data_IF_491485120084
#
_entry.id   IF_491485120084
#
_cell.length_a   1.000
_cell.length_b   1.000
_cell.length_c   1.000
_cell.angle_alpha   90.00
_cell.angle_beta   90.00
_cell.angle_gamma   90.00
#
_symmetry.space_group_name_H-M   'P 1'
#
loop_
_entity.id
_entity.type
_entity.pdbx_description
1 polymer ?
#
# COMPACT_ATOMS: atom_id res chain seq x y z
N UNK A 1 2.45 12.47 66.18
CA UNK A 1 2.69 11.22 65.22
C UNK A 1 3.82 12.06 64.20
N UNK A 2 4.85 12.22 64.95
CA UNK A 2 6.00 11.77 64.50
C UNK A 2 6.73 10.73 63.22
N UNK A 3 7.30 11.50 62.70
CA UNK A 3 8.73 11.49 61.47
C UNK A 3 8.58 9.72 61.20
N UNK A 4 9.62 9.63 60.27
CA UNK A 4 10.48 8.71 59.96
C UNK A 4 10.98 8.47 58.62
N UNK A 5 11.93 9.24 58.06
CA UNK A 5 13.42 9.19 57.46
C UNK A 5 13.81 7.98 58.07
N UNK A 6 14.37 6.71 56.35
CA UNK A 6 14.86 5.88 57.66
C UNK A 6 15.97 5.54 56.08
N UNK A 7 17.39 5.88 55.49
CA UNK A 7 18.04 4.42 55.39
C UNK A 7 18.82 4.02 56.90
N UNK A 8 19.73 3.18 57.08
CA UNK A 8 20.66 3.10 56.10
C UNK A 8 21.60 1.55 56.10
N UNK A 9 22.80 1.34 55.31
CA UNK A 9 23.86 0.98 56.09
C UNK A 9 24.46 -0.51 55.94
N UNK A 10 25.58 -0.48 55.76
CA UNK A 10 26.53 -1.63 55.78
C UNK A 10 26.64 -2.70 55.92
N UNK A 11 27.53 -3.80 55.38
CA UNK A 11 28.92 -4.01 56.24
C UNK A 11 29.29 -5.48 55.30
N UNK A 12 30.39 -4.98 54.27
CA UNK A 12 32.05 -4.91 55.13
C UNK A 12 32.34 -6.49 55.76
N UNK A 13 33.51 -7.12 55.24
CA UNK A 13 34.39 -8.30 55.71
C UNK A 13 35.22 -8.73 54.62
N UNK A 14 36.54 -7.80 54.81
CA UNK A 14 37.72 -7.71 54.93
C UNK A 14 38.90 -9.63 55.19
N UNK A 15 40.04 -9.58 54.71
CA UNK A 15 40.67 -10.47 55.28
C UNK A 15 41.91 -10.99 54.24
N UNK A 16 42.85 -9.90 54.03
CA UNK A 16 44.24 -9.68 54.86
C UNK A 16 44.86 -11.01 55.01
N UNK A 17 46.62 -10.84 54.40
CA UNK A 17 47.57 -11.22 54.78
C UNK A 17 48.11 -10.88 53.84
N UNK A 18 49.70 -9.99 53.99
CA UNK A 18 50.71 -10.43 54.35
C UNK A 18 51.92 -11.25 53.38
N UNK A 19 52.95 -10.88 53.55
CA UNK A 19 53.90 -9.93 53.59
C UNK A 19 55.56 -9.83 52.66
N UNK A 20 55.96 -9.21 51.78
CA UNK A 20 57.26 -8.80 52.14
C UNK A 20 58.83 -9.45 51.90
N UNK A 21 59.23 -8.99 51.23
CA UNK A 21 60.71 -8.82 50.69
C UNK A 21 61.23 -9.80 49.69
N UNK A 22 62.33 -8.62 48.59
CA UNK A 22 63.46 -8.65 48.29
C UNK A 22 63.94 -9.78 47.75
N UNK A 23 65.17 -9.27 46.24
CA UNK A 23 66.32 -10.12 46.68
C UNK A 23 66.69 -10.54 45.16
N UNK A 24 67.61 -9.70 44.42
CA UNK A 24 68.13 -9.97 42.94
C UNK A 24 68.97 -11.43 43.15
N UNK A 25 68.84 -12.10 41.86
CA UNK A 25 69.63 -13.02 40.97
C UNK A 25 69.39 -12.68 39.49
N UNK A 26 71.07 -12.13 38.95
CA UNK A 26 70.86 -12.32 37.38
C UNK A 26 70.30 -13.89 36.85
N UNK A 27 69.43 -14.01 35.54
CA UNK A 27 70.09 -15.08 34.81
C UNK A 27 69.45 -14.95 33.53
N UNK A 28 70.06 -15.00 32.51
CA UNK A 28 69.92 -14.85 31.17
C UNK A 28 68.62 -15.65 30.41
N UNK A 29 67.84 -15.84 29.94
CA UNK A 29 66.90 -16.85 29.66
C UNK A 29 65.95 -16.04 27.91
N UNK A 30 66.24 -16.37 27.06
CA UNK A 30 65.71 -16.24 25.69
C UNK A 30 64.40 -16.67 25.32
N UNK A 31 63.75 -15.86 24.99
CA UNK A 31 62.19 -16.56 25.07
C UNK A 31 61.73 -15.17 23.95
N UNK A 32 61.18 -14.77 22.54
CA UNK A 32 60.77 -14.30 21.28
C UNK A 32 59.30 -14.15 21.77
N UNK A 33 58.18 -13.21 22.03
CA UNK A 33 57.34 -13.07 22.34
C UNK A 33 57.08 -12.08 21.12
N UNK A 34 56.51 -12.63 20.04
CA UNK A 34 56.03 -11.61 18.79
C UNK A 34 54.67 -11.05 19.16
N UNK A 35 54.10 -10.23 19.46
CA UNK A 35 52.78 -9.63 19.49
C UNK A 35 52.24 -9.64 18.19
N UNK A 36 51.33 -10.86 18.68
CA UNK A 36 50.37 -10.61 17.15
C UNK A 36 48.90 -9.80 17.38
N UNK A 37 48.89 -8.59 16.79
CA UNK A 37 47.85 -7.85 17.17
C UNK A 37 46.89 -8.33 16.25
N UNK A 38 45.52 -9.50 16.56
CA UNK A 38 44.73 -9.91 15.97
C UNK A 38 43.97 -8.68 15.42
N UNK A 39 43.85 -8.04 14.76
CA UNK A 39 42.74 -7.40 13.85
C UNK A 39 41.82 -8.20 13.50
N UNK A 40 40.46 -8.41 13.86
CA UNK A 40 39.29 -9.01 13.82
C UNK A 40 39.09 -8.04 12.39
N UNK A 41 38.90 -8.64 10.94
CA UNK A 41 38.55 -8.00 9.84
C UNK A 41 36.59 -7.94 10.47
N UNK A 42 36.40 -6.57 10.74
CA UNK A 42 35.09 -6.23 10.49
C UNK A 42 34.58 -6.49 9.31
N UNK A 43 33.62 -7.74 9.30
CA UNK A 43 32.98 -8.02 8.01
C UNK A 43 32.09 -7.27 8.02
N UNK A 44 31.93 -6.31 6.99
CA UNK A 44 31.08 -5.39 6.29
C UNK A 44 30.25 -6.08 5.34
N UNK A 45 29.15 -6.61 5.72
CA UNK A 45 28.00 -7.24 5.08
C UNK A 45 27.90 -6.10 4.08
N UNK A 46 28.35 -6.34 2.75
CA UNK A 46 27.89 -5.54 1.25
C UNK A 46 26.17 -6.16 1.18
N UNK A 47 25.03 -5.48 1.56
CA UNK A 47 24.18 -5.92 0.87
C UNK A 47 23.76 -5.59 -0.73
N UNK A 48 24.37 -6.85 -1.37
CA UNK A 48 24.09 -6.70 -2.83
C UNK A 48 23.04 -6.80 -3.10
N UNK A 49 22.10 -5.61 -3.86
CA UNK A 49 21.39 -5.80 -4.48
C UNK A 49 20.96 -6.82 -5.77
N UNK A 50 20.03 -7.35 -5.57
CA UNK A 50 19.53 -7.95 -7.46
C UNK A 50 19.79 -7.65 -8.72
N UNK A 51 19.88 -8.45 -9.00
CA UNK A 51 19.87 -7.32 -10.57
C UNK A 51 18.84 -6.45 -11.06
N UNK A 52 17.96 -6.93 -10.46
CA UNK A 52 16.26 -6.39 -11.16
C UNK A 52 16.43 -5.04 -10.27
N UNK A 53 16.97 -5.01 -8.87
CA UNK A 53 16.47 -3.89 -7.29
C UNK A 53 17.81 -3.10 -8.28
N UNK A 54 19.07 -3.72 -9.09
CA UNK A 54 20.29 -2.32 -9.40
C UNK A 54 19.29 -1.92 -10.72
N UNK A 55 19.02 -2.39 -11.38
CA UNK A 55 18.35 -1.63 -12.79
C UNK A 55 17.20 -0.77 -12.25
N UNK A 56 16.32 -1.08 -11.35
CA UNK A 56 15.10 0.12 -11.32
C UNK A 56 16.02 1.28 -10.66
N UNK A 57 16.89 0.95 -9.80
CA UNK A 57 17.68 1.51 -8.81
C UNK A 57 18.76 3.26 -9.98
N UNK A 58 19.20 2.20 -10.93
CA UNK A 58 19.48 2.97 -12.04
C UNK A 58 18.68 3.87 -13.05
N UNK A 59 17.33 3.65 -12.91
CA UNK A 59 16.03 4.12 -14.18
C UNK A 59 16.24 5.27 -13.23
N UNK A 60 15.45 6.38 -13.51
CA UNK A 60 15.14 7.56 -13.73
C UNK A 60 13.50 7.34 -12.97
N UNK A 61 13.18 8.15 -11.78
CA UNK A 61 11.60 8.10 -11.51
C UNK A 61 11.00 8.93 -12.62
N UNK A 62 10.00 7.98 -13.99
CA UNK A 62 9.19 9.03 -14.25
C UNK A 62 8.02 9.76 -13.53
N UNK A 63 8.21 10.22 -12.07
CA UNK A 63 7.41 10.82 -11.45
C UNK A 63 7.31 12.49 -11.59
N UNK A 64 8.58 12.43 -12.00
CA UNK A 64 8.21 14.17 -12.28
C UNK A 64 8.02 14.86 -13.39
N UNK A 65 8.03 14.15 -14.98
CA UNK A 65 7.39 14.35 -15.57
C UNK A 65 5.45 14.03 -15.47
N UNK A 66 5.30 12.51 -14.97
CA UNK A 66 3.79 12.03 -14.70
C UNK A 66 3.12 13.37 -13.68
N UNK A 67 3.56 14.07 -12.65
CA UNK A 67 3.47 15.15 -11.79
C UNK A 67 2.97 16.36 -12.79
N UNK A 68 3.61 16.34 -13.65
CA UNK A 68 3.82 18.03 -14.33
C UNK A 68 2.74 17.81 -15.46
N UNK A 69 2.70 16.72 -16.24
CA UNK A 69 1.34 16.26 -16.84
C UNK A 69 0.12 16.36 -15.56
N UNK A 70 -0.27 15.64 -14.72
CA UNK A 70 -1.08 15.70 -14.15
C UNK A 70 -1.63 16.53 -13.18
N UNK A 71 -0.79 17.71 -12.57
CA UNK A 71 -0.84 18.48 -11.67
C UNK A 71 -0.45 19.85 -12.11
N UNK A 72 0.05 19.92 -13.14
CA UNK A 72 0.94 21.36 -13.42
C UNK A 72 1.63 22.14 -12.42
N UNK A 73 1.97 23.06 -12.44
CA UNK A 73 2.35 23.91 -11.71
C UNK A 73 2.13 23.62 -9.78
N UNK A 74 1.38 22.96 -9.60
CA UNK A 74 0.40 23.22 -8.56
C UNK A 74 1.36 22.34 -7.21
N UNK A 75 1.31 23.25 -5.95
CA UNK A 75 2.07 22.62 -5.18
C UNK A 75 1.50 21.14 -4.51
N UNK A 76 2.40 20.25 -4.28
CA UNK A 76 2.32 18.88 -3.51
C UNK A 76 2.58 18.67 -2.24
N UNK A 77 2.08 18.75 -1.20
CA UNK A 77 2.35 19.09 -0.15
C UNK A 77 2.59 17.31 0.41
N UNK A 78 3.70 17.40 0.88
CA UNK A 78 4.52 15.95 1.35
C UNK A 78 4.13 16.15 2.92
N UNK A 79 4.13 14.35 3.45
CA UNK A 79 4.27 14.68 4.91
C UNK A 79 3.49 15.12 6.20
N UNK A 80 1.93 14.49 5.08
CA UNK A 80 0.98 14.68 6.12
C UNK A 80 0.10 13.88 6.66
N UNK A 81 -0.76 13.68 7.48
CA UNK A 81 -1.61 12.27 7.91
C UNK A 81 -3.10 12.73 6.42
N UNK A 82 -2.82 13.76 5.83
CA UNK A 82 -4.27 13.94 4.47
C UNK A 82 -4.49 12.73 3.71
N UNK A 83 -3.57 11.68 3.41
CA UNK A 83 -3.51 11.25 2.51
C UNK A 83 -2.62 9.67 3.10
N UNK A 84 -3.05 8.53 3.27
CA UNK A 84 -2.07 7.81 3.77
C UNK A 84 -2.48 6.50 2.33
N UNK A 85 -1.20 5.86 2.01
CA UNK A 85 -1.16 5.09 1.92
C UNK A 85 -0.45 3.59 1.94
N UNK A 86 -0.83 2.78 2.06
CA UNK A 86 -0.43 1.72 2.45
C UNK A 86 -0.45 -0.08 1.23
N UNK A 87 0.42 -0.22 1.01
CA UNK A 87 0.99 -1.02 -0.33
C UNK A 87 2.33 -2.18 0.40
N UNK A 88 1.96 -3.41 0.26
CA UNK A 88 3.27 -4.52 0.45
C UNK A 88 4.95 -3.71 -0.63
N UNK A 89 5.94 -3.87 0.65
CA UNK A 89 7.06 -4.10 -0.07
C UNK A 89 7.74 -4.46 -1.42
N UNK A 90 7.28 -6.35 -0.95
CA UNK A 90 7.23 -6.63 -2.40
C UNK A 90 5.97 -7.70 -2.76
N UNK A 91 5.57 -7.28 -3.48
CA UNK A 91 4.11 -8.37 -4.16
C UNK A 91 4.57 -9.55 -4.49
N UNK A 92 3.60 -10.43 -3.65
CA UNK A 92 4.08 -11.81 -3.69
C UNK A 92 3.02 -11.95 -5.46
N UNK A 93 1.99 -11.59 -5.76
CA UNK A 93 1.66 -11.43 -7.25
C UNK A 93 1.57 -10.00 -7.51
N UNK A 94 2.05 -9.30 -9.01
CA UNK A 94 2.27 -8.37 -8.99
C UNK A 94 1.20 -8.23 -9.91
N UNK A 95 0.17 -9.07 -10.30
CA UNK A 95 -1.12 -9.24 -10.93
C UNK A 95 -2.17 -8.37 -9.92
N UNK A 96 -2.23 -8.83 -8.97
CA UNK A 96 -3.29 -8.28 -7.85
C UNK A 96 -2.72 -7.53 -6.71
N UNK A 97 -1.45 -6.29 -6.80
CA UNK A 97 -1.03 -5.98 -5.51
C UNK A 97 -2.31 -5.29 -5.01
N UNK A 98 -2.55 -5.33 -3.65
CA UNK A 98 -3.48 -5.09 -2.43
C UNK A 98 -2.61 -3.02 -2.24
N UNK A 99 -4.15 -2.45 -2.50
CA UNK A 99 -3.45 -1.04 -1.97
C UNK A 99 -4.69 -0.46 -1.07
N UNK A 100 -4.19 -0.14 -0.04
CA UNK A 100 -5.39 0.79 1.02
C UNK A 100 -4.84 2.39 0.92
N UNK A 101 -5.67 2.82 0.70
CA UNK A 101 -5.75 4.65 1.03
C UNK A 101 -6.67 4.84 2.53
N UNK A 102 -5.74 5.68 3.26
CA UNK A 102 -6.44 6.21 4.21
C UNK A 102 -7.07 7.46 3.99
N UNK A 103 -7.89 7.82 4.29
CA UNK A 103 -8.66 9.72 4.28
C UNK A 103 -8.33 10.64 5.57
N UNK A 104 -7.73 11.31 5.58
CA UNK A 104 -8.23 12.07 7.10
C UNK A 104 -9.56 13.08 6.84
N UNK A 105 -10.39 12.46 7.53
CA UNK A 105 -12.03 13.15 7.42
C UNK A 105 -12.01 14.54 7.83
N UNK A 106 -11.27 15.33 8.56
CA UNK A 106 -10.97 16.69 8.30
C UNK A 106 -10.65 17.28 7.69
N UNK A 107 -9.89 17.03 6.44
CA UNK A 107 -9.56 17.34 5.19
C UNK A 107 -10.15 18.00 3.77
N UNK A 108 -11.82 17.23 4.33
CA UNK A 108 -12.39 17.22 3.20
C UNK A 108 -11.88 16.79 1.92
N UNK A 109 -10.86 15.32 1.43
CA UNK A 109 -10.64 15.14 0.07
C UNK A 109 -11.90 14.93 -0.53
N UNK A 110 -11.82 15.30 -1.73
CA UNK A 110 -12.36 15.27 -3.15
C UNK A 110 -12.49 14.58 -3.85
N UNK A 111 -10.92 14.06 -3.97
CA UNK A 111 -10.45 13.70 -5.38
C UNK A 111 -9.29 12.73 -4.69
N UNK A 112 -8.72 11.88 -5.10
CA UNK A 112 -7.42 10.70 -4.81
C UNK A 112 -7.10 10.31 -6.36
N UNK A 113 -5.99 10.26 -6.70
CA UNK A 113 -5.72 10.49 -7.68
C UNK A 113 -4.56 9.18 -7.76
N UNK A 114 -4.61 7.96 -8.13
CA UNK A 114 -3.67 6.63 -7.63
C UNK A 114 -2.53 6.80 -8.56
N UNK A 115 -1.52 7.09 -9.00
CA UNK A 115 -0.72 6.99 -10.11
C UNK A 115 0.54 5.60 -9.58
N UNK A 116 0.84 4.88 -10.99
CA UNK A 116 1.76 4.04 -10.59
C UNK A 116 2.90 4.22 -11.11
N UNK A 117 3.98 5.06 -11.50
CA UNK A 117 5.22 5.77 -12.14
C UNK A 117 5.79 4.73 -12.92
N UNK A 118 6.23 3.62 -13.19
CA UNK A 118 6.73 2.25 -13.95
C UNK A 118 5.45 1.40 -14.58
N UNK A 119 4.09 1.81 -14.72
CA UNK A 119 3.01 1.43 -15.37
C UNK A 119 3.36 1.95 -16.94
N UNK A 120 2.63 1.33 -18.24
CA UNK A 120 2.46 1.60 -19.09
C UNK A 120 1.14 2.16 -19.47
N UNK A 121 0.13 2.49 -18.46
CA UNK A 121 -0.90 3.83 -18.08
C UNK A 121 -0.75 3.91 -16.55
N UNK A 122 0.52 5.28 -16.13
CA UNK A 122 0.55 5.58 -14.69
C UNK A 122 -0.46 5.67 -13.89
N UNK A 123 -1.42 6.42 -14.57
CA UNK A 123 -2.64 6.76 -13.62
C UNK A 123 -3.41 5.32 -13.32
N UNK A 124 -3.81 4.69 -12.67
CA UNK A 124 -4.91 3.43 -11.77
C UNK A 124 -5.77 3.54 -11.85
N UNK A 125 -6.08 4.87 -11.03
CA UNK A 125 -7.71 5.38 -10.82
C UNK A 125 -7.54 6.99 -10.70
N UNK A 126 -8.52 7.05 -10.73
CA UNK A 126 -9.18 8.54 -10.41
C UNK A 126 -10.35 8.36 -9.20
N UNK A 127 -10.12 8.54 -7.76
CA UNK A 127 -12.00 8.70 -6.81
C UNK A 127 -12.32 10.03 -6.99
N UNK A 128 -13.37 10.28 -7.43
CA UNK A 128 -14.37 11.72 -7.08
C UNK A 128 -14.78 10.68 -5.43
N UNK A 129 -14.82 12.02 -4.75
CA UNK A 129 -15.66 11.35 -3.02
C UNK A 129 -16.49 12.35 -2.98
N UNK A 130 -17.80 12.41 -2.80
CA UNK A 130 -19.01 13.15 -2.01
C UNK A 130 -18.11 13.90 -0.76
N UNK A 131 -18.75 14.98 -0.79
CA UNK A 131 -18.68 15.86 0.47
C UNK A 131 -19.89 14.92 2.08
N UNK A 132 -18.52 14.88 2.46
CA UNK A 132 -19.88 14.55 3.66
C UNK A 132 -20.53 12.59 3.72
N UNK A 133 -20.11 12.36 2.34
CA UNK A 133 -19.95 10.70 2.43
C UNK A 133 -19.71 9.57 3.49
N UNK A 134 -18.71 10.39 4.41
CA UNK A 134 -18.64 9.53 5.76
C UNK A 134 -17.15 8.21 4.76
N UNK A 135 -16.71 8.53 3.69
CA UNK A 135 -15.63 7.69 3.14
C UNK A 135 -14.48 7.93 4.02
N UNK A 136 -13.80 7.08 4.68
CA UNK A 136 -12.35 7.33 5.51
C UNK A 136 -11.29 6.19 4.81
N UNK A 137 -11.70 5.44 4.25
CA UNK A 137 -10.98 3.97 3.46
C UNK A 137 -10.95 3.32 2.32
N UNK A 138 -10.55 3.45 1.31
CA UNK A 138 -10.58 2.85 0.07
C UNK A 138 -9.70 1.98 -0.48
N UNK A 139 -9.87 0.75 -0.46
CA UNK A 139 -8.66 -0.41 -1.05
C UNK A 139 -9.41 -0.86 -2.39
N UNK A 140 -8.23 -0.99 -3.26
CA UNK A 140 -8.54 -1.91 -4.41
C UNK A 140 -7.23 -2.82 -4.57
N UNK A 141 -7.18 -3.66 -5.77
CA UNK A 141 -5.99 -4.42 -6.53
C UNK A 141 -5.30 -3.79 -7.48
N UNK A 142 -4.14 -3.57 -8.09
CA UNK A 142 -4.02 -3.38 -8.89
C UNK A 142 -2.55 -3.79 -9.78
N UNK A 143 -2.53 -3.98 -10.51
CA UNK A 143 -1.42 -4.52 -11.81
C UNK A 143 -0.40 -3.55 -11.79
N UNK A 144 1.04 -4.26 -11.58
CA UNK A 144 2.46 -3.27 -11.50
C UNK A 144 3.27 -4.02 -12.39
N UNK A 145 3.55 -3.43 -13.18
CA UNK A 145 4.66 -4.02 -13.95
C UNK A 145 5.95 -3.92 -14.17
N UNK A 146 6.29 -2.86 -13.03
CA UNK A 146 8.23 -2.74 -12.51
C UNK A 146 7.74 -2.46 -11.36
N UNK A 147 9.21 -2.17 -10.92
CA UNK A 147 9.71 -2.21 -9.40
C UNK A 147 9.71 -0.26 -9.34
N UNK A 148 8.40 -0.16 -8.66
CA UNK A 148 7.96 1.27 -8.92
C UNK A 148 7.77 2.15 -7.54
N UNK A 149 7.37 3.24 -7.36
CA UNK A 149 7.20 4.20 -6.29
C UNK A 149 5.41 4.33 -7.14
N UNK A 150 4.35 4.20 -5.90
CA UNK A 150 3.22 4.41 -6.00
C UNK A 150 2.42 5.82 -5.33
N UNK A 151 2.00 6.48 -5.81
CA UNK A 151 1.90 7.61 -5.51
C UNK A 151 0.48 7.94 -5.67
N UNK A 152 -0.01 8.50 -4.19
CA UNK A 152 -1.60 8.61 -4.03
C UNK A 152 -1.15 10.42 -3.67
N UNK A 153 -2.60 10.76 -4.86
CA UNK A 153 -2.46 12.45 -4.63
C UNK A 153 -3.81 12.45 -4.47
N UNK A 154 -4.42 13.33 -3.37
CA UNK A 154 -5.49 13.46 -2.72
C UNK A 154 -5.61 15.05 -2.46
N UNK A 155 -6.69 15.74 -3.25
CA UNK A 155 -7.19 16.94 -3.73
C UNK A 155 -8.49 17.56 -2.70
N UNK A 156 -8.12 18.64 -1.91
CA UNK A 156 -8.93 18.87 -0.90
C UNK A 156 -10.31 19.83 -1.81
N UNK A 157 -11.42 20.55 -0.69
CA UNK A 157 -12.39 20.96 -1.60
C UNK A 157 -11.47 22.50 -1.81
N UNK A 158 -10.53 23.04 -1.19
CA UNK A 158 -10.31 24.03 -1.53
C UNK A 158 -9.18 24.04 -2.81
N UNK A 159 -8.73 22.92 -3.30
CA UNK A 159 -7.80 22.48 -4.31
C UNK A 159 -6.22 22.23 -3.65
N UNK A 160 -6.31 22.41 -2.47
CA UNK A 160 -4.44 21.45 -1.88
C UNK A 160 -4.79 20.34 -2.41
N UNK A 161 -3.72 20.01 -2.83
CA UNK A 161 -2.98 19.08 -3.22
C UNK A 161 -2.10 18.10 -1.94
N UNK A 162 -2.42 16.98 -1.37
CA UNK A 162 -1.01 15.96 -0.78
C UNK A 162 -0.96 14.92 -1.42
N UNK A 163 0.14 14.35 -1.76
CA UNK A 163 1.19 13.01 -1.93
C UNK A 163 1.32 12.40 -0.61
N UNK A 164 1.28 11.48 -1.07
CA UNK A 164 2.05 10.30 0.04
C UNK A 164 2.72 9.46 -1.63
N UNK A 165 4.07 8.44 -0.89
CA UNK A 165 3.79 7.27 -1.98
C UNK A 165 4.48 6.26 -1.25
N UNK A 166 4.57 4.96 -1.70
CA UNK A 166 5.64 3.62 -1.19
C UNK A 166 5.71 2.77 -2.24
N UNK A 167 7.01 2.49 -2.11
CA UNK A 167 7.97 2.09 -2.73
C UNK A 167 7.28 0.41 -3.23
N UNK A 168 6.92 0.00 -4.24
CA UNK A 168 6.69 -1.61 -4.14
C UNK A 168 7.36 -2.54 -5.28
N UNK A 169 8.31 -3.50 -4.75
CA UNK A 169 8.86 -4.47 -5.43
C UNK A 169 7.47 -5.46 -6.08
N UNK A 170 7.13 -5.08 -7.72
CA UNK A 170 6.65 -6.11 -8.39
C UNK A 170 6.59 -5.82 -9.91
N UNK A 171 7.21 -7.13 -10.75
CA UNK A 171 7.07 -7.07 -12.03
C UNK A 171 6.22 -7.47 -12.95
N UNK A 172 6.39 -7.14 -14.03
CA UNK A 172 5.17 -8.10 -15.00
C UNK A 172 3.50 -7.96 -14.71
N UNK A 173 2.93 -7.42 -13.98
CA UNK A 173 1.72 -7.90 -13.07
C UNK A 173 0.60 -7.21 -14.47
N UNK A 174 1.28 -6.32 -15.20
CA UNK A 174 0.12 -5.80 -16.54
C UNK A 174 0.41 -7.31 -17.77
N UNK A 175 0.98 -7.49 -18.38
CA UNK A 175 1.34 -8.60 -19.14
C UNK A 175 0.48 -10.10 -18.56
N UNK A 176 0.43 -10.27 -16.99
CA UNK A 176 0.62 -11.78 -16.19
C UNK A 176 -1.11 -12.28 -16.97
N UNK A 177 -0.91 -13.78 -17.32
CA UNK A 177 -2.34 -14.22 -17.73
C UNK A 177 -3.22 -13.95 -17.25
N UNK A 178 -5.00 -13.50 -17.47
CA UNK A 178 -5.77 -13.71 -16.77
C UNK A 178 -6.61 -14.85 -16.83
N UNK A 179 -7.63 -15.46 -16.24
CA UNK A 179 -8.17 -16.43 -15.88
C UNK A 179 -7.87 -17.55 -16.63
N UNK A 180 -7.98 -18.78 -15.73
CA UNK A 180 -7.48 -20.34 -16.47
C UNK A 180 -8.78 -20.32 -17.42
N UNK A 181 -9.74 -20.19 -17.20
CA UNK A 181 -11.09 -19.96 -18.05
C UNK A 181 -11.93 -19.54 -18.35
N UNK A 182 -11.53 -18.83 -19.80
CA UNK A 182 -11.95 -17.65 -20.48
C UNK A 182 -14.04 -17.93 -20.92
N UNK A 183 -13.96 -18.92 -21.04
CA UNK A 183 -15.80 -19.44 -21.24
C UNK A 183 -16.27 -19.29 -19.60
N UNK A 184 -16.22 -19.85 -18.96
CA UNK A 184 -16.38 -19.07 -17.60
C UNK A 184 -16.61 -17.99 -16.98
N UNK A 185 -15.73 -17.32 -17.26
CA UNK A 185 -15.19 -15.69 -16.81
C UNK A 185 -16.42 -15.26 -17.98
N UNK A 186 -16.51 -15.05 -19.29
CA UNK A 186 -17.14 -14.13 -19.87
C UNK A 186 -18.59 -15.03 -19.52
N UNK A 187 -19.25 -15.84 -19.26
CA UNK A 187 -20.31 -16.16 -18.48
C UNK A 187 -20.98 -15.52 -17.04
N UNK A 188 -19.91 -15.34 -16.54
CA UNK A 188 -19.78 -15.06 -15.44
C UNK A 188 -19.75 -13.23 -14.96
N UNK A 189 -19.49 -12.34 -16.42
CA UNK A 189 -18.91 -11.10 -16.26
C UNK A 189 -20.34 -10.19 -15.96
N UNK A 190 -20.11 -9.37 -15.63
CA UNK A 190 -21.20 -8.30 -14.50
C UNK A 190 -21.74 -8.64 -13.69
N UNK A 191 -21.49 -9.95 -13.22
CA UNK A 191 -22.21 -10.69 -11.84
C UNK A 191 -21.33 -9.78 -11.11
N UNK A 192 -22.16 -9.07 -9.34
CA UNK A 192 -21.74 -8.47 -8.99
C UNK A 192 -22.00 -8.73 -7.13
N UNK A 193 -21.40 -8.81 -6.23
CA UNK A 193 -21.24 -8.83 -5.10
C UNK A 193 -21.13 -7.97 -4.04
N UNK A 194 -21.84 -7.74 -2.90
CA UNK A 194 -21.60 -6.89 -1.55
C UNK A 194 -22.02 -7.45 -1.01
N UNK A 195 -20.38 -7.19 0.15
CA UNK A 195 -20.25 -7.91 1.43
C UNK A 195 -20.37 -6.63 2.65
N UNK A 196 -21.25 -6.89 3.50
CA UNK A 196 -20.98 -5.28 4.43
C UNK A 196 -20.26 -6.31 6.19
N UNK A 197 -19.59 -5.65 6.23
CA UNK A 197 -18.94 -6.33 7.83
C UNK A 197 -19.06 -5.30 9.15
N UNK A 198 -19.29 -5.93 10.45
CA UNK A 198 -19.64 -5.41 11.47
C UNK A 198 -19.09 -4.41 11.55
N UNK A 199 -19.75 -2.90 12.22
CA UNK A 199 -18.97 -1.88 12.71
C UNK A 199 -18.20 -1.95 13.37
N UNK A 200 -16.91 -1.32 13.42
CA UNK A 200 -15.78 -0.88 14.58
C UNK A 200 -16.29 0.70 15.14
N UNK A 201 -16.50 0.53 16.41
CA UNK A 201 -16.34 2.30 16.69
C UNK A 201 -14.90 2.95 16.90
N UNK A 202 -14.93 3.68 16.14
CA UNK A 202 -14.00 4.40 16.09
C UNK A 202 -13.87 5.77 16.46
N UNK A 203 -13.77 5.90 17.87
CA UNK A 203 -13.50 6.97 18.72
C UNK A 203 -14.92 8.26 18.75
N UNK A 204 -16.00 7.06 19.04
CA UNK A 204 -17.39 7.34 19.24
C UNK A 204 -18.55 7.23 17.91
N UNK A 205 -17.64 7.07 16.81
CA UNK A 205 -18.24 6.92 15.47
C UNK A 205 -18.50 5.98 14.88
N UNK A 206 -19.45 5.32 15.05
CA UNK A 206 -19.71 3.64 14.33
C UNK A 206 -18.97 4.17 12.86
N UNK A 207 -18.10 3.54 12.41
CA UNK A 207 -17.70 3.21 11.31
C UNK A 207 -17.93 1.52 10.67
N UNK A 208 -18.62 1.73 9.54
CA UNK A 208 -18.87 0.34 8.97
C UNK A 208 -18.01 0.16 7.70
N UNK A 209 -18.11 -1.16 7.42
CA UNK A 209 -17.21 -1.50 6.55
C UNK A 209 -17.99 -2.24 5.22
N UNK A 210 -17.42 -2.22 3.98
CA UNK A 210 -18.45 -2.87 2.74
C UNK A 210 -17.39 -3.29 2.04
N UNK A 211 -17.23 -4.25 1.27
CA UNK A 211 -16.31 -4.99 0.04
C UNK A 211 -17.39 -5.20 -0.81
N UNK A 212 -17.36 -4.35 -2.22
CA UNK A 212 -17.65 -4.73 -3.72
C UNK A 212 -16.63 -5.47 -4.39
N UNK A 213 -17.54 -6.21 -5.00
CA UNK A 213 -16.61 -7.52 -6.02
C UNK A 213 -17.72 -7.27 -7.14
N UNK A 214 -17.01 -7.28 -8.39
CA UNK A 214 -17.42 -7.11 -9.93
C UNK A 214 -16.64 -8.20 -10.55
N UNK A 215 -17.50 -9.19 -10.94
CA UNK A 215 -16.80 -10.30 -11.95
C UNK A 215 -16.57 -9.00 -13.49
N UNK A 216 -15.37 -9.49 -13.98
CA UNK A 216 -14.74 -8.52 -14.84
C UNK A 216 -13.37 -9.10 -15.21
N UNK A 217 -12.91 -9.69 -16.34
CA UNK A 217 -11.80 -9.80 -17.14
C UNK A 217 -10.69 -8.81 -16.68
N UNK A 218 -11.00 -7.36 -16.99
CA UNK A 218 -9.95 -6.10 -16.42
C UNK A 218 -8.70 -6.68 -17.32
N UNK A 219 -9.15 -6.79 -18.74
CA UNK A 219 -7.91 -7.29 -19.72
C UNK A 219 -6.81 -6.15 -19.58
N UNK A 220 -5.40 -5.79 -19.91
CA UNK A 220 -5.15 -4.35 -19.55
C UNK A 220 -4.61 -4.27 -21.39
N UNK A 221 -4.55 -5.16 -22.31
CA UNK A 221 -4.21 -5.04 -23.32
C UNK A 221 -2.56 -5.55 -23.62
N UNK A 222 -2.15 -6.08 -22.66
CA UNK A 222 -0.84 -6.08 -22.84
C UNK A 222 -0.59 -7.96 -22.78
N UNK A 223 -1.79 -8.58 -22.10
CA UNK A 223 -1.33 -10.40 -22.04
C UNK A 223 -1.35 -11.09 -23.38
N UNK A 224 -0.57 -11.76 -23.22
CA UNK A 224 -0.97 -13.02 -24.83
C UNK A 224 -1.64 -13.93 -24.32
N UNK A 225 -2.73 -14.08 -25.61
CA UNK A 225 -3.18 -15.53 -25.34
C UNK A 225 -2.65 -16.85 -25.59
N UNK A 226 -2.78 -18.34 -24.92
CA UNK A 226 -1.23 -18.37 -25.04
C UNK A 226 -1.95 -19.76 -26.13
N UNK A 227 -2.71 -19.67 -26.76
CA UNK A 227 -2.76 -20.78 -28.05
C UNK A 227 -2.37 -19.70 -29.60
N UNK A 228 -3.46 -18.81 -29.51
CA UNK A 228 -3.12 -17.99 -30.24
C UNK A 228 -2.02 -17.00 -30.87
N UNK A 229 -1.13 -16.73 -29.51
CA UNK A 229 -0.34 -16.15 -29.23
C UNK A 229 0.10 -14.43 -29.98
N UNK A 230 -1.26 -14.02 -29.70
CA UNK A 230 -2.16 -12.91 -30.35
C UNK A 230 -2.04 -12.13 -28.77
N UNK A 231 -2.08 -10.80 -28.58
CA UNK A 231 -2.00 -9.91 -27.78
C UNK A 231 -4.10 -9.54 -27.33
N UNK A 232 -4.34 -10.04 -25.71
CA UNK A 232 -6.10 -10.12 -26.24
C UNK A 232 -5.75 -8.38 -25.71
N UNK A 233 -7.11 -8.08 -26.42
CA UNK A 233 -7.25 -6.34 -26.35
C UNK A 233 -8.14 -6.36 -24.75
N UNK A 234 -7.44 -4.83 -24.80
CA UNK A 234 -8.19 -4.06 -23.44
C UNK A 234 -9.37 -4.20 -23.36
N UNK A 235 -9.55 -4.93 -22.15
CA UNK A 235 -11.14 -5.07 -21.67
C UNK A 235 -11.28 -4.66 -20.10
N UNK A 236 -11.45 -3.19 -19.87
CA UNK A 236 -11.49 -3.39 -17.94
C UNK A 236 -12.91 -2.16 -18.44
N UNK A 237 -13.66 -2.44 -16.81
CA UNK A 237 -14.08 -1.29 -16.04
C UNK A 237 -13.41 0.11 -16.19
N UNK A 238 -14.16 1.00 -17.02
CA UNK A 238 -13.79 2.60 -16.79
C UNK A 238 -14.76 3.22 -15.90
N UNK A 239 -15.40 3.01 -15.34
CA UNK A 239 -16.00 3.79 -14.93
C UNK A 239 -17.10 3.13 -13.81
N UNK A 240 -16.96 3.85 -12.15
CA UNK A 240 -17.60 2.92 -11.41
C UNK A 240 -18.57 4.17 -10.31
N UNK A 241 -19.79 4.29 -10.27
CA UNK A 241 -20.43 4.45 -9.11
C UNK A 241 -20.55 3.92 -8.19
N UNK A 242 -20.79 4.27 -7.06
CA UNK A 242 -21.36 3.45 -5.82
C UNK A 242 -22.18 4.58 -4.79
N UNK A 243 -23.40 4.41 -5.16
CA UNK A 243 -24.15 5.43 -4.46
C UNK A 243 -24.95 4.27 -3.15
N UNK A 244 -25.30 5.60 -2.14
CA UNK A 244 -26.19 4.87 -0.85
C UNK A 244 -27.25 5.75 -0.49
N UNK A 245 -28.44 4.98 -0.60
CA UNK A 245 -29.60 5.79 -0.24
C UNK A 245 -30.11 6.81 -1.20
N UNK A 246 -29.37 6.94 -2.48
CA UNK A 246 -29.93 7.81 -3.71
C UNK A 246 -28.69 8.65 -3.84
N UNK A 247 -27.60 8.96 -2.94
CA UNK A 247 -26.31 9.86 -2.84
C UNK A 247 -25.25 9.22 -2.87
N UNK A 248 -24.82 10.01 -3.88
CA UNK A 248 -23.29 9.16 -4.41
C UNK A 248 -22.53 9.04 -2.89
N UNK A 249 -21.71 8.03 -2.84
CA UNK A 249 -20.77 8.17 -1.95
C UNK A 249 -19.02 8.52 -2.74
N UNK A 250 -19.43 7.43 -3.38
CA UNK A 250 -17.85 8.04 -4.59
C UNK A 250 -18.21 7.06 -5.90
N UNK A 251 -17.17 7.99 -7.07
CA UNK A 251 -17.56 7.49 -8.12
C UNK A 251 -15.59 6.77 -8.91
N UNK A 252 -15.09 6.45 -9.54
CA UNK A 252 -13.97 5.66 -9.85
C UNK A 252 -14.16 6.11 -11.55
N UNK A 253 -12.78 6.52 -11.91
CA UNK A 253 -12.33 6.78 -13.25
C UNK A 253 -11.32 5.33 -13.31
N UNK A 254 -11.24 4.47 -13.71
CA UNK A 254 -10.36 3.34 -13.97
C UNK A 254 -9.32 3.15 -15.00
N UNK A 255 -8.36 2.66 -15.25
CA UNK A 255 -7.46 2.22 -16.34
C UNK A 255 -6.64 0.41 -16.40
N UNK A 256 -6.09 0.37 -17.64
CA UNK A 256 -6.03 -1.14 -18.03
C UNK A 256 -4.81 -1.56 -16.00
N UNK A 257 -4.57 -1.04 -15.23
CA UNK A 257 -3.93 -1.39 -14.11
C UNK A 257 -4.65 -1.83 -12.94
N UNK A 258 -6.43 -1.59 -13.11
CA UNK A 258 -7.58 -2.37 -12.25
C UNK A 258 -7.19 -3.88 -12.54
N UNK A 259 -6.87 -4.57 -11.12
CA UNK A 259 -6.94 -6.15 -11.26
C UNK A 259 -8.12 -6.86 -11.67
N UNK A 260 -7.95 -7.44 -12.56
CA UNK A 260 -8.86 -8.76 -13.01
C UNK A 260 -9.96 -8.54 -11.47
N UNK A 261 -11.16 -9.01 -11.83
CA UNK A 261 -12.54 -9.46 -10.80
C UNK A 261 -12.37 -7.96 -9.72
N UNK A 262 -12.25 -6.85 -10.22
CA UNK A 262 -12.05 -6.17 -10.04
C UNK A 262 -12.83 -6.00 -7.87
N UNK A 263 -12.03 -5.31 -7.19
CA UNK A 263 -12.58 -5.62 -5.70
C UNK A 263 -12.41 -4.04 -5.40
N UNK A 264 -13.74 -3.33 -4.55
CA UNK A 264 -13.16 -2.42 -3.76
C UNK A 264 -13.99 -2.27 -2.21
N UNK A 265 -13.15 -2.17 -1.73
CA UNK A 265 -13.46 -2.40 0.38
C UNK A 265 -13.33 -1.06 0.67
N UNK A 266 -14.17 -0.50 1.57
CA UNK A 266 -14.29 0.94 1.97
C UNK A 266 -15.08 1.01 3.38
N UNK A 267 -15.02 2.08 4.15
CA UNK A 267 -14.77 1.99 4.96
C UNK A 267 -16.38 3.61 5.15
N UNK A 268 -17.61 3.40 6.08
CA UNK A 268 -18.12 4.84 5.68
C UNK A 268 -19.02 4.56 7.06
N UNK A 269 -19.62 5.85 7.46
CA UNK A 269 -20.22 6.52 8.02
C UNK A 269 -21.96 6.59 8.22
N UNK A 270 -22.29 6.14 9.23
CA UNK A 270 -24.25 6.15 9.33
C UNK A 270 -24.40 5.24 9.18
N UNK A 271 -26.05 4.90 8.72
CA UNK A 271 -27.04 3.65 8.96
C UNK A 271 -26.90 2.63 8.26
N UNK A 272 -26.17 1.20 8.75
CA UNK A 272 -25.95 0.15 8.00
C UNK A 272 -26.98 -0.41 7.25
N UNK A 273 -27.92 0.07 7.50
CA UNK A 273 -29.24 -0.55 6.68
C UNK A 273 -29.71 0.19 5.39
N UNK A 274 -29.34 1.13 5.07
CA UNK A 274 -29.36 1.97 4.07
C UNK A 274 -28.74 1.28 2.27
N UNK A 275 -29.42 1.19 1.75
CA UNK A 275 -29.08 -0.09 0.38
C UNK A 275 -27.83 0.77 -0.02
N UNK A 276 -27.21 0.02 -0.72
CA UNK A 276 -26.21 0.47 -1.65
C UNK A 276 -26.88 0.64 -3.66
N UNK A 277 -26.21 1.37 -4.31
CA UNK A 277 -26.37 1.08 -5.85
C UNK A 277 -24.70 0.97 -6.07
N UNK A 278 -24.33 -0.15 -7.09
CA UNK A 278 -23.45 0.12 -8.04
C UNK A 278 -23.64 0.11 -9.42
N UNK A 279 -23.12 1.16 -10.05
CA UNK A 279 -23.16 1.07 -11.33
C UNK A 279 -21.68 0.89 -12.11
N UNK A 280 -21.22 0.28 -12.78
CA UNK A 280 -20.17 0.01 -13.69
C UNK A 280 -19.99 0.01 -14.94
N UNK A 281 -19.62 0.68 -15.90
CA UNK A 281 -19.33 0.69 -17.26
C UNK A 281 -17.70 0.68 -17.62
N UNK A 282 -17.59 -0.75 -18.65
CA UNK A 282 -16.29 -1.14 -19.45
C UNK A 282 -15.82 -0.25 -20.66
N UNK A 283 -15.02 -0.38 -21.38
CA UNK A 283 -14.56 0.00 -22.27
C UNK A 283 -15.33 -0.25 -24.03
N UNK A 284 -16.13 -1.66 -23.68
CA UNK A 284 -17.13 -1.89 -24.78
C UNK A 284 -18.86 -1.01 -24.42
N UNK A 285 -18.77 0.09 -23.58
CA UNK A 285 -19.87 0.16 -23.15
C UNK A 285 -20.96 0.07 -22.17
N UNK A 286 -20.29 -1.73 -22.25
CA UNK A 286 -21.56 -2.15 -21.27
C UNK A 286 -21.69 -1.97 -19.87
N UNK A 287 -23.00 -1.84 -19.29
CA UNK A 287 -22.84 -1.41 -18.21
C UNK A 287 -24.08 -2.64 -17.26
N UNK A 288 -22.98 -2.44 -16.04
CA UNK A 288 -23.61 -3.81 -15.22
C UNK A 288 -23.68 -2.80 -13.85
N UNK A 289 -24.85 -2.96 -13.19
CA UNK A 289 -25.37 -2.49 -12.55
C UNK A 289 -26.30 -3.62 -11.10
N UNK A 290 -26.42 -3.04 -9.75
CA UNK A 290 -26.91 -3.92 -8.86
C UNK A 290 -27.29 -2.68 -7.79
N UNK A 291 -28.37 -3.53 -7.17
CA UNK A 291 -29.08 -2.91 -5.64
C UNK A 291 -28.25 -3.74 -4.90
N UNK A 292 -28.07 -3.47 -4.01
CA UNK A 292 -27.49 -4.49 -2.34
C UNK A 292 -28.33 -3.81 -1.46
N UNK A 293 -29.53 -4.63 -0.64
CA UNK A 293 -30.10 -4.35 0.81
C UNK A 293 -28.45 -5.02 1.60
N UNK A 294 -28.25 -4.42 2.00
CA UNK A 294 -27.11 -4.72 3.77
C UNK A 294 -28.05 -5.87 4.53
N UNK A 295 -28.23 -6.77 4.13
CA UNK A 295 -28.61 -7.88 5.48
C UNK A 295 -27.82 -8.13 6.73
N UNK A 296 -28.88 -7.37 7.34
CA UNK A 296 -28.14 -7.76 8.96
C UNK A 296 -28.01 -8.90 9.41
N UNK A 297 -27.02 -9.48 9.15
CA UNK A 297 -26.31 -10.48 10.07
C UNK A 297 -26.07 -10.29 11.16
#
# INVERSE_FOLDING_TARGET
MLDAHAGPKSRATHGFHRRTSMGSVLSLAVFAASALTLSAPAAFAQSTLSPAEAAAAAMESAWPGLKDDLFGDRPLVEGTDAIMLEAPSRATDPAIVPIKLTLDPAMNIRKVTLVIDENPAPVAATFDITEGSGLTELSTRVRVNAYTDIHAVAETADGTLYVTKQYVKAAGGCAAPAAKDAEVAAKQMGQMKLRAFAAADIGGTATHEAQLMIRHPNNSGLQKDQVTLLYIPAHFITDLAVDRGGERLFSMTGGISISEDPSFRFNYTGDPSVPFHAKATDTEGKVFEKTFVPEQS
#
